data_IF_904030896696
#
_entry.id   IF_904030896696
#
_cell.length_a   1.000
_cell.length_b   1.000
_cell.length_c   1.000
_cell.angle_alpha   90.00
_cell.angle_beta   90.00
_cell.angle_gamma   90.00
#
_symmetry.space_group_name_H-M   'P 1'
#
loop_
_entity.id
_entity.type
_entity.pdbx_description
1 polymer ?
#
# COMPACT_ATOMS: atom_id res chain seq x y z
N UNK A 1 18.58 10.84 -5.73
CA UNK A 1 16.58 11.31 -5.14
C UNK A 1 16.63 11.82 -4.07
N UNK A 2 15.85 12.94 -4.05
CA UNK A 2 16.35 13.89 -2.69
C UNK A 2 14.83 12.28 -1.43
N UNK A 3 15.72 12.38 -0.29
CA UNK A 3 14.97 12.29 0.78
C UNK A 3 14.14 12.86 1.62
N UNK A 4 13.35 12.67 1.86
CA UNK A 4 11.94 13.24 2.72
C UNK A 4 13.57 14.44 3.84
N UNK A 5 13.47 15.67 3.83
CA UNK A 5 14.04 16.30 4.85
C UNK A 5 13.82 16.29 6.32
N UNK A 6 14.90 16.15 6.85
CA UNK A 6 14.78 15.57 8.41
C UNK A 6 13.67 16.97 8.80
N UNK A 7 13.71 17.85 8.42
CA UNK A 7 12.13 18.58 9.26
C UNK A 7 11.34 18.83 8.11
N UNK A 8 10.12 17.91 7.60
CA UNK A 8 9.37 18.36 6.86
C UNK A 8 8.24 19.49 6.89
N UNK A 9 7.82 19.93 6.05
CA UNK A 9 6.67 21.11 6.54
C UNK A 9 5.62 20.98 5.74
N UNK A 10 4.07 20.90 6.07
CA UNK A 10 2.96 21.01 5.74
C UNK A 10 2.81 19.66 5.52
N UNK A 11 1.84 19.37 4.54
CA UNK A 11 1.00 17.69 5.12
C UNK A 11 2.29 16.94 4.76
N UNK A 12 3.01 17.04 4.10
CA UNK A 12 4.17 15.56 4.39
C UNK A 12 4.53 15.73 6.10
N UNK A 13 4.38 16.83 6.52
CA UNK A 13 4.70 16.62 8.52
C UNK A 13 3.33 15.70 8.40
N UNK A 14 2.67 16.28 8.54
CA UNK A 14 1.07 16.18 9.18
C UNK A 14 1.50 14.35 8.90
N UNK A 15 1.45 13.80 7.74
CA UNK A 15 1.70 12.63 7.50
C UNK A 15 2.68 11.71 7.77
N UNK A 16 3.76 12.25 8.07
CA UNK A 16 5.12 11.89 9.04
C UNK A 16 4.65 11.60 10.03
N UNK A 17 3.82 12.52 11.13
CA UNK A 17 3.75 12.74 12.36
C UNK A 17 2.51 11.32 12.78
N UNK A 18 1.09 11.40 11.87
CA UNK A 18 0.42 10.68 12.18
C UNK A 18 0.67 8.88 11.78
N UNK A 19 1.72 8.52 10.82
CA UNK A 19 2.32 7.33 10.88
C UNK A 19 2.93 6.73 11.37
N UNK A 20 3.95 7.71 12.07
CA UNK A 20 4.90 7.72 13.06
C UNK A 20 4.64 6.63 14.09
N UNK A 21 3.53 6.73 14.94
CA UNK A 21 3.49 5.66 16.09
C UNK A 21 3.35 4.29 15.46
N UNK A 22 2.51 4.35 14.35
CA UNK A 22 2.37 2.78 14.17
C UNK A 22 3.25 2.40 13.04
N UNK A 23 4.40 2.83 12.37
CA UNK A 23 5.99 2.38 11.60
C UNK A 23 6.57 1.60 13.32
N UNK A 24 7.02 2.65 14.21
CA UNK A 24 7.28 2.20 15.58
C UNK A 24 6.70 0.95 15.63
N UNK A 25 5.39 1.09 16.26
CA UNK A 25 5.00 -0.11 16.96
C UNK A 25 5.15 -1.19 15.72
N UNK A 26 5.23 -1.38 14.45
CA UNK A 26 5.07 -2.51 13.34
C UNK A 26 6.45 -2.80 13.47
N UNK A 27 7.76 -2.00 13.39
CA UNK A 27 9.26 -2.46 13.70
C UNK A 27 9.25 -2.86 14.87
N UNK A 28 8.45 -2.85 15.96
CA UNK A 28 8.84 -3.82 17.41
C UNK A 28 8.35 -4.88 17.55
N UNK A 29 7.23 -4.97 16.98
CA UNK A 29 6.31 -5.95 16.95
C UNK A 29 5.85 -7.25 15.60
N UNK A 30 6.10 -6.65 14.47
CA UNK A 30 6.13 -7.42 13.28
C UNK A 30 7.62 -7.92 12.54
N UNK A 31 7.48 -8.83 12.09
CA UNK A 31 8.63 -9.31 10.92
C UNK A 31 9.19 -8.65 10.31
N UNK A 32 8.09 -8.13 9.46
CA UNK A 32 8.11 -7.28 8.23
C UNK A 32 7.19 -6.06 7.84
N UNK A 33 7.48 -4.98 6.94
CA UNK A 33 6.59 -4.30 7.14
C UNK A 33 6.22 -4.37 5.43
N UNK A 34 5.14 -3.67 4.86
CA UNK A 34 4.38 -4.06 3.92
C UNK A 34 3.48 -3.33 3.40
N UNK A 35 3.90 -2.32 2.40
CA UNK A 35 2.89 -0.95 2.01
C UNK A 35 2.97 -1.60 0.64
N UNK A 36 1.00 -1.34 0.89
CA UNK A 36 0.81 -1.33 -0.65
C UNK A 36 0.64 0.13 -1.52
N UNK A 37 1.25 0.03 -2.98
CA UNK A 37 1.44 1.10 -3.32
C UNK A 37 0.48 0.81 -4.90
N UNK A 38 -0.35 1.97 -5.27
CA UNK A 38 -1.70 1.76 -6.15
C UNK A 38 -1.14 2.60 -7.55
N UNK A 39 0.05 3.20 -7.29
CA UNK A 39 0.91 4.51 -8.15
C UNK A 39 -0.07 5.83 -8.17
N UNK A 40 -1.52 5.61 -7.67
CA UNK A 40 -1.88 6.98 -6.99
C UNK A 40 -1.16 8.20 -5.97
N UNK A 41 -1.58 9.49 -5.74
CA UNK A 41 -0.91 10.21 -5.33
C UNK A 41 -0.78 10.06 -3.59
N UNK A 42 -1.58 9.73 -3.28
CA UNK A 42 -1.41 9.05 -1.80
C UNK A 42 -1.17 7.51 -1.32
N UNK A 43 -1.25 6.99 -2.05
CA UNK A 43 -0.47 5.96 -1.93
C UNK A 43 1.09 5.28 -1.97
N UNK A 44 1.87 6.65 -3.42
CA UNK A 44 2.52 7.02 -2.95
C UNK A 44 3.51 7.60 -1.60
N UNK A 45 2.19 9.23 -1.43
CA UNK A 45 3.19 9.85 -0.42
C UNK A 45 2.84 9.01 0.72
N UNK A 46 2.17 7.97 1.02
CA UNK A 46 2.02 7.31 2.43
C UNK A 46 3.55 6.40 2.25
N UNK A 47 3.59 5.72 1.41
CA UNK A 47 4.93 4.79 0.80
C UNK A 47 5.69 5.17 1.05
N UNK A 48 6.56 7.19 0.67
CA UNK A 48 7.49 7.74 0.70
C UNK A 48 7.93 8.39 2.29
N UNK A 49 6.67 8.02 3.19
CA UNK A 49 6.73 8.83 4.31
C UNK A 49 7.46 7.38 5.19
N UNK A 50 6.51 6.15 5.16
CA UNK A 50 6.54 4.87 5.66
C UNK A 50 8.50 4.44 5.44
N UNK A 51 8.48 4.53 4.00
CA UNK A 51 10.15 4.44 3.73
C UNK A 51 10.84 4.92 4.68
N UNK A 52 11.05 6.19 4.41
CA UNK A 52 11.34 6.85 5.44
C UNK A 52 12.18 6.65 6.84
N UNK A 53 10.90 6.25 7.37
CA UNK A 53 11.18 6.10 8.94
C UNK A 53 11.14 4.88 9.07
N UNK A 54 11.42 3.76 8.10
CA UNK A 54 12.14 2.51 8.08
C UNK A 54 13.28 2.53 8.30
N UNK A 55 13.37 3.32 6.89
CA UNK A 55 15.36 3.35 6.44
C UNK A 55 15.74 4.32 8.11
N UNK A 56 15.32 5.28 8.32
CA UNK A 56 16.01 5.81 9.54
C UNK A 56 16.12 5.33 10.85
N UNK A 57 15.13 3.91 10.97
CA UNK A 57 15.58 2.88 11.82
C UNK A 57 16.17 1.35 11.79
N UNK A 58 16.89 1.83 10.35
CA UNK A 58 17.50 0.59 10.24
C UNK A 58 17.25 -0.51 9.39
N UNK A 59 15.57 -0.17 8.64
CA UNK A 59 15.13 -1.50 8.66
C UNK A 59 14.68 -1.26 7.28
N UNK A 60 14.55 -2.04 6.26
CA UNK A 60 13.94 -1.74 5.16
C UNK A 60 12.72 -2.61 4.60
N UNK A 61 11.61 -1.90 4.22
CA UNK A 61 10.77 -1.86 4.25
C UNK A 61 10.50 -2.57 2.75
N UNK A 62 9.18 -3.84 2.39
CA UNK A 62 8.86 -4.18 1.70
C UNK A 62 7.55 -2.98 0.50
N UNK A 63 7.51 -2.83 -0.54
CA UNK A 63 6.57 -2.61 -1.16
C UNK A 63 5.66 -3.15 -2.40
N UNK A 64 4.34 -3.35 -2.14
CA UNK A 64 3.84 -4.13 -3.45
C UNK A 64 2.42 -3.56 -4.20
N UNK A 65 2.48 -3.27 -5.86
CA UNK A 65 2.41 -2.87 -6.46
C UNK A 65 1.29 -4.70 -7.20
N UNK A 66 -0.16 -4.05 -7.25
CA UNK A 66 -0.73 -5.04 -7.91
C UNK A 66 -1.60 -4.33 -8.95
N UNK A 67 -1.49 -4.79 -10.52
CA UNK A 67 -2.35 -4.91 -12.06
C UNK A 67 -3.15 -5.51 -11.70
N UNK A 68 -4.23 -4.81 -12.21
CA UNK A 68 -5.29 -5.59 -12.13
C UNK A 68 -5.63 -6.10 -13.58
N UNK A 69 -5.11 -5.84 -14.51
CA UNK A 69 -5.17 -5.45 -16.33
C UNK A 69 -6.18 -5.43 -16.64
N UNK A 70 -6.68 -4.39 -16.51
CA UNK A 70 -8.38 -3.76 -16.67
C UNK A 70 -7.59 -2.54 -17.89
N UNK A 71 -6.74 -2.06 -17.66
CA UNK A 71 -6.18 -1.05 -18.97
C UNK A 71 -5.29 -1.68 -19.61
N UNK A 72 -5.21 -1.59 -20.97
CA UNK A 72 -3.96 -1.43 -21.73
C UNK A 72 -2.68 -1.33 -20.96
N UNK A 73 -1.69 -1.55 -20.75
CA UNK A 73 -0.21 -0.49 -20.14
C UNK A 73 -0.22 -0.75 -18.67
N UNK A 74 -1.34 -1.18 -18.05
CA UNK A 74 -1.31 -0.88 -16.44
C UNK A 74 -0.33 -1.65 -16.11
N UNK A 75 0.41 -3.04 -16.09
CA UNK A 75 1.53 -3.61 -15.73
C UNK A 75 3.11 -3.02 -15.99
N UNK A 76 2.98 -1.78 -17.17
CA UNK A 76 4.35 -0.89 -16.85
C UNK A 76 4.05 0.36 -16.13
N UNK A 77 2.32 0.69 -15.70
CA UNK A 77 2.32 1.73 -14.53
C UNK A 77 2.57 0.77 -13.22
N UNK A 78 2.65 -0.09 -13.04
CA UNK A 78 2.87 -1.01 -12.08
C UNK A 78 4.40 -1.24 -12.02
N UNK A 79 5.01 -1.14 -13.00
CA UNK A 79 6.39 -1.75 -12.80
C UNK A 79 6.95 -0.44 -12.40
N UNK A 80 6.74 1.03 -13.23
CA UNK A 80 6.83 2.13 -13.18
C UNK A 80 6.95 2.48 -11.43
N UNK A 81 5.65 2.10 -10.90
CA UNK A 81 5.64 2.37 -9.68
C UNK A 81 6.47 1.99 -8.82
N UNK A 82 6.64 0.08 -9.19
CA UNK A 82 7.77 -0.45 -8.25
C UNK A 82 9.56 0.35 -8.40
N UNK A 83 9.96 0.70 -9.77
CA UNK A 83 10.94 1.29 -9.80
C UNK A 83 11.28 2.20 -8.74
N UNK A 84 10.00 3.04 -8.99
CA UNK A 84 10.04 4.72 -8.20
C UNK A 84 10.23 4.11 -6.61
N UNK A 85 9.50 3.07 -6.00
CA UNK A 85 9.21 2.96 -4.47
C UNK A 85 10.95 1.72 -3.95
N UNK A 86 11.61 1.38 -5.48
CA UNK A 86 12.79 0.93 -5.04
C UNK A 86 13.83 1.75 -5.22
N UNK A 87 13.63 3.22 -6.10
CA UNK A 87 14.61 3.95 -6.11
C UNK A 87 14.34 5.02 -4.60
N UNK A 88 13.27 4.69 -3.73
CA UNK A 88 13.31 5.61 -2.34
C UNK A 88 13.49 4.24 -1.50
N UNK A 89 14.24 3.37 -1.72
CA UNK A 89 14.97 2.42 -0.97
C UNK A 89 14.20 1.31 -0.18
N UNK A 90 12.59 0.81 -0.39
CA UNK A 90 12.40 -0.33 -0.13
C UNK A 90 12.94 -1.22 -1.09
N UNK A 91 12.27 -2.93 -0.65
CA UNK A 91 12.16 -3.83 -1.52
C UNK A 91 10.83 -3.96 -2.02
N UNK A 92 11.38 -3.22 -3.82
CA UNK A 92 9.96 -3.72 -3.89
C UNK A 92 9.20 -4.69 -5.51
N UNK A 93 7.97 -4.77 -5.26
CA UNK A 93 7.84 -5.62 -6.04
C UNK A 93 6.49 -5.84 -7.05
N UNK A 94 6.11 -5.87 -7.83
CA UNK A 94 5.03 -5.73 -8.48
C UNK A 94 4.24 -6.78 -8.96
N UNK A 95 2.57 -7.39 -9.34
CA UNK A 95 2.36 -8.35 -9.41
C UNK A 95 1.06 -8.32 -10.16
N UNK A 96 1.03 -8.85 -11.13
CA UNK A 96 -0.56 -8.89 -12.33
C UNK A 96 -1.15 -10.05 -11.78
N UNK A 97 -2.77 -9.43 -11.65
CA UNK A 97 -3.78 -10.57 -10.84
C UNK A 97 -4.52 -10.39 -11.81
N UNK A 98 -5.44 -11.34 -12.11
CA UNK A 98 -7.00 -12.07 -13.15
C UNK A 98 -8.18 -11.58 -12.45
N UNK A 99 -9.14 -10.56 -12.49
CA UNK A 99 -10.05 -10.28 -11.81
C UNK A 99 -11.33 -10.88 -13.38
N UNK A 100 -12.01 -11.86 -11.97
CA UNK A 100 -12.76 -13.08 -12.68
C UNK A 100 -13.90 -13.28 -11.15
N UNK A 101 -14.46 -12.30 -10.49
CA UNK A 101 -15.20 -13.30 -9.49
C UNK A 101 -16.74 -12.56 -9.54
N UNK A 102 -17.39 -12.89 -9.25
CA UNK A 102 -18.71 -12.67 -8.77
C UNK A 102 -18.76 -11.19 -7.93
N UNK A 103 -19.74 -10.26 -8.31
CA UNK A 103 -20.03 -9.20 -7.86
C UNK A 103 -19.53 -7.77 -8.04
N UNK A 104 -18.98 -7.45 -9.54
CA UNK A 104 -18.63 -6.63 -10.51
C UNK A 104 -17.09 -6.29 -10.17
N UNK A 105 -16.72 -5.51 -11.62
CA UNK A 105 -15.24 -5.49 -11.63
C UNK A 105 -14.79 -4.85 -10.54
N UNK A 106 -14.86 -3.82 -9.74
CA UNK A 106 -14.39 -3.13 -8.75
C UNK A 106 -14.44 -4.01 -7.66
N UNK A 107 -15.31 -4.80 -6.82
CA UNK A 107 -15.40 -6.12 -5.95
C UNK A 107 -14.64 -6.72 -6.26
N UNK A 108 -14.37 -7.10 -7.68
CA UNK A 108 -13.51 -8.81 -7.93
C UNK A 108 -12.20 -8.06 -7.74
N UNK A 109 -11.79 -6.83 -8.04
CA UNK A 109 -10.43 -6.01 -8.18
C UNK A 109 -9.99 -5.84 -6.48
N UNK A 110 -11.09 -5.53 -5.56
CA UNK A 110 -10.30 -4.91 -4.30
C UNK A 110 -10.14 -6.36 -3.86
N UNK A 111 -10.83 -7.33 -4.11
CA UNK A 111 -10.57 -8.76 -3.32
C UNK A 111 -9.33 -9.45 -4.03
N UNK A 112 -9.10 -9.65 -5.28
CA UNK A 112 -8.03 -9.52 -6.24
C UNK A 112 -6.47 -8.81 -5.14
N UNK A 113 -6.83 -7.92 -5.13
CA UNK A 113 -5.83 -7.22 -4.47
C UNK A 113 -5.22 -7.91 -2.84
N UNK A 114 -6.43 -7.55 -2.07
CA UNK A 114 -6.14 -8.32 -0.89
C UNK A 114 -6.07 -9.47 -0.72
N UNK A 115 -6.26 -10.60 -1.61
CA UNK A 115 -5.52 -11.83 -1.98
C UNK A 115 -4.05 -11.48 -1.98
N UNK A 116 -3.51 -11.35 -3.30
CA UNK A 116 -2.24 -10.52 -3.40
C UNK A 116 -1.61 -10.33 -2.27
N UNK A 117 -1.68 -9.08 -1.82
CA UNK A 117 -1.17 -8.79 -0.40
C UNK A 117 -1.18 -9.41 0.57
N UNK A 118 -2.17 -10.38 1.06
CA UNK A 118 -1.85 -11.31 1.94
C UNK A 118 -1.41 -12.31 1.25
N UNK A 119 -0.67 -13.09 0.31
CA UNK A 119 -0.03 -14.29 -0.79
C UNK A 119 1.20 -13.71 -0.08
N UNK A 120 1.65 -12.47 -0.65
CA UNK A 120 2.99 -11.56 -0.76
C UNK A 120 3.15 -11.84 0.69
N UNK A 121 2.41 -11.13 1.75
CA UNK A 121 2.84 -10.81 3.12
C UNK A 121 3.01 -12.27 4.11
N UNK A 122 2.29 -13.35 3.48
CA UNK A 122 2.72 -14.72 4.13
C UNK A 122 4.17 -15.05 3.25
N UNK A 123 5.04 -14.44 2.56
CA UNK A 123 6.29 -15.00 2.35
C UNK A 123 7.35 -14.09 3.01
N UNK A 124 6.94 -12.70 3.79
CA UNK A 124 7.79 -12.36 4.70
C UNK A 124 7.83 -12.19 5.97
N UNK A 125 7.06 -13.37 6.63
CA UNK A 125 7.01 -13.48 7.41
C UNK A 125 5.74 -14.05 8.50
N UNK A 126 6.00 -14.25 9.36
CA UNK A 126 4.14 -14.96 10.39
C UNK A 126 3.65 -13.39 10.61
N UNK A 127 4.02 -12.42 11.15
CA UNK A 127 3.68 -11.13 11.78
C UNK A 127 4.30 -10.15 10.80
N UNK A 128 3.40 -9.64 9.71
CA UNK A 128 3.62 -8.78 8.90
C UNK A 128 2.54 -7.43 9.12
N UNK A 129 2.98 -6.47 9.47
CA UNK A 129 1.83 -5.39 9.29
C UNK A 129 1.91 -4.08 8.02
N UNK A 130 0.85 -4.35 7.51
CA UNK A 130 0.54 -3.75 6.11
C UNK A 130 0.38 -2.52 6.17
N UNK A 131 0.58 -2.02 5.69
CA UNK A 131 0.13 -0.10 5.32
C UNK A 131 -0.62 0.01 4.18
N UNK A 132 -2.16 0.69 3.95
CA UNK A 132 -3.20 1.05 2.87
C UNK A 132 -2.88 2.91 2.60
N UNK A 133 -2.52 3.19 1.68
CA UNK A 133 -3.00 4.61 1.43
C UNK A 133 -4.28 4.71 1.09
N UNK A 134 -5.43 4.30 1.97
CA UNK A 134 -7.17 4.58 1.76
C UNK A 134 -7.52 5.72 2.82
N UNK A 135 -8.00 7.33 1.82
CA UNK A 135 -8.57 7.89 2.78
C UNK A 135 -9.89 7.53 3.69
N UNK A 136 -9.82 8.56 4.27
CA UNK A 136 -11.53 8.23 5.26
C UNK A 136 -12.79 8.07 4.25
N UNK A 137 -12.65 8.77 3.51
CA UNK A 137 -13.97 8.99 2.26
C UNK A 137 -13.45 7.63 1.65
N UNK A 138 -12.90 6.52 0.99
CA UNK A 138 -12.74 5.27 0.62
C UNK A 138 -13.59 4.54 1.51
N UNK A 139 -12.99 4.71 2.76
CA UNK A 139 -14.09 4.01 3.83
C UNK A 139 -15.29 4.07 4.49
N UNK A 140 -15.95 5.48 4.24
CA UNK A 140 -17.00 5.60 4.30
C UNK A 140 -18.02 5.51 3.02
N UNK A 141 -17.37 5.68 1.97
CA UNK A 141 -18.32 5.15 0.87
C UNK A 141 -18.00 3.86 0.77
N UNK A 142 -17.11 2.77 1.45
CA UNK A 142 -17.34 1.38 1.41
C UNK A 142 -18.30 1.30 2.37
N UNK A 143 -18.53 1.62 3.40
CA UNK A 143 -19.76 1.10 4.27
C UNK A 143 -20.97 1.91 3.83
N UNK A 144 -20.94 3.09 3.01
CA UNK A 144 -22.43 3.29 2.56
C UNK A 144 -22.76 2.45 1.13
N UNK A 145 -21.90 1.81 0.35
CA UNK A 145 -22.04 0.84 -0.68
C UNK A 145 -22.43 -0.74 0.33
N UNK A 146 -21.76 -1.19 0.97
CA UNK A 146 -22.49 -1.89 1.82
C UNK A 146 -23.88 -1.62 2.70
N UNK A 147 -24.11 -0.79 3.05
CA UNK A 147 -25.90 -0.44 3.59
C UNK A 147 -26.75 -0.59 2.66
N UNK A 148 -25.87 -0.05 1.49
CA UNK A 148 -27.24 -0.05 0.46
C UNK A 148 -27.59 -1.60 -0.10
N UNK A 149 -26.40 -2.48 -0.39
CA UNK A 149 -26.43 -3.75 -0.94
C UNK A 149 -27.07 -4.37 0.16
N UNK A 150 -27.47 -4.04 1.30
CA UNK A 150 -27.77 -5.58 2.55
C UNK A 150 -26.81 -6.01 2.97
N UNK A 151 -27.25 -6.89 4.25
CA UNK A 151 -26.26 -7.74 4.56
C UNK A 151 -26.11 -9.38 3.97
N UNK A 152 -25.21 -8.99 3.09
CA UNK A 152 -24.91 -9.81 2.61
C UNK A 152 -25.55 -11.04 1.88
N UNK A 153 -24.94 -11.24 0.03
CA UNK A 153 -24.68 -12.58 -0.10
C UNK A 153 -23.46 -12.85 -0.19
#
# INVERSE_FOLDING_TARGET
MKSIPANPTGDVRRLSLAVREHVHWALANCDAILIAVSGGADSTALAAVVIDHCLRAGSTPHTLSVDHGIRPGSDREAQETCEVMASLGAQSSWVSVTVDAPGGPEASARLARRSALAAHAQTLGESVAVFLGHTMDDQAETVLLRLTRGPGV
#
